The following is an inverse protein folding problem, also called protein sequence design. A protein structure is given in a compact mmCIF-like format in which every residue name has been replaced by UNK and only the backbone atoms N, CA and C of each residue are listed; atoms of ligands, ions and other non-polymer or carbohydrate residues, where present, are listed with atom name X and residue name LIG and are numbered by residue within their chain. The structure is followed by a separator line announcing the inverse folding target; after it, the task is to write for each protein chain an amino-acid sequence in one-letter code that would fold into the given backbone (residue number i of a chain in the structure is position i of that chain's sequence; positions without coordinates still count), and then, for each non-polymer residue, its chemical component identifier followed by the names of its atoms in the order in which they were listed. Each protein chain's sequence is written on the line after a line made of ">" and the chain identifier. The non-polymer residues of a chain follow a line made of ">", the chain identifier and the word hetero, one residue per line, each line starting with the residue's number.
data_IF_203419846516
#
_entry.id   IF_203419846516
#
_cell.length_a   1.000
_cell.length_b   1.000
_cell.length_c   1.000
_cell.angle_alpha   90.00
_cell.angle_beta   90.00
_cell.angle_gamma   90.00
#
_symmetry.space_group_name_H-M   'P 1'
#
loop_
_entity.id
_entity.type
_entity.pdbx_description
1 polymer ?
#
# COMPACT_ATOMS: atom_id res chain seq x y z
N UNK A 1 85.15 -16.49 -39.23
CA UNK A 1 84.23 -15.21 -38.88
C UNK A 1 82.84 -15.06 -39.39
N UNK A 2 82.21 -16.44 -40.48
CA UNK A 2 81.11 -16.05 -40.99
C UNK A 2 79.90 -16.75 -39.89
N UNK A 3 80.37 -17.92 -39.08
CA UNK A 3 79.41 -18.25 -37.68
C UNK A 3 78.90 -17.04 -36.88
N UNK A 4 79.21 -16.19 -36.23
CA UNK A 4 78.95 -15.23 -35.22
C UNK A 4 78.07 -14.36 -36.15
N UNK A 5 77.84 -14.20 -37.44
CA UNK A 5 76.95 -13.28 -37.92
C UNK A 5 75.64 -13.67 -38.02
N UNK A 6 75.26 -15.21 -38.49
CA UNK A 6 74.17 -16.03 -38.52
C UNK A 6 73.83 -15.92 -37.16
N UNK A 7 74.40 -16.27 -35.94
CA UNK A 7 73.86 -16.25 -34.74
C UNK A 7 72.84 -15.14 -33.80
N UNK A 8 73.88 -14.01 -34.93
CA UNK A 8 72.88 -12.70 -34.23
C UNK A 8 71.70 -12.31 -35.30
N UNK A 9 71.56 -12.64 -36.08
CA UNK A 9 70.67 -12.55 -37.03
C UNK A 9 69.86 -13.67 -36.56
N UNK A 10 69.23 -14.36 -37.04
CA UNK A 10 68.82 -15.73 -35.59
C UNK A 10 68.02 -15.13 -34.37
N UNK A 11 68.46 -14.78 -33.64
CA UNK A 11 68.20 -14.07 -32.22
C UNK A 11 67.51 -12.36 -32.77
N UNK A 12 67.76 -11.90 -33.49
CA UNK A 12 66.88 -10.79 -33.90
C UNK A 12 65.79 -11.19 -34.52
N UNK A 13 65.52 -12.11 -34.91
CA UNK A 13 64.40 -12.68 -35.90
C UNK A 13 63.33 -13.24 -35.10
N UNK A 14 64.21 -13.66 -33.20
CA UNK A 14 62.88 -14.08 -32.03
C UNK A 14 62.84 -13.15 -31.75
N UNK A 15 63.12 -12.25 -31.48
CA UNK A 15 62.51 -10.83 -31.06
C UNK A 15 62.04 -10.73 -31.91
N UNK A 16 61.73 -10.33 -33.24
CA UNK A 16 60.66 -9.84 -34.04
C UNK A 16 59.29 -10.80 -34.17
N UNK A 17 59.63 -12.34 -34.10
CA UNK A 17 58.17 -12.78 -33.69
C UNK A 17 57.56 -12.85 -32.12
N UNK A 18 59.02 -12.47 -31.18
CA UNK A 18 58.06 -12.88 -29.59
C UNK A 18 56.83 -11.19 -29.59
N UNK A 19 57.83 -10.13 -30.41
CA UNK A 19 57.03 -8.62 -30.64
C UNK A 19 55.45 -9.04 -31.30
N UNK A 20 55.74 -9.55 -32.04
CA UNK A 20 54.11 -10.05 -33.01
C UNK A 20 53.27 -11.11 -32.11
N UNK A 21 53.83 -11.90 -31.60
CA UNK A 21 53.45 -12.97 -30.44
C UNK A 21 52.50 -11.87 -29.25
N UNK A 22 53.03 -11.11 -28.57
CA UNK A 22 52.81 -10.21 -27.94
C UNK A 22 51.88 -9.07 -28.30
N UNK A 23 52.39 -8.16 -29.36
CA UNK A 23 51.15 -7.42 -30.06
C UNK A 23 49.74 -8.30 -30.28
N UNK A 24 49.40 -9.29 -30.94
CA UNK A 24 47.99 -10.49 -31.06
C UNK A 24 47.95 -10.47 -29.87
N UNK A 25 48.00 -11.30 -29.02
CA UNK A 25 47.61 -11.38 -27.45
C UNK A 25 46.94 -10.40 -26.77
N UNK A 26 47.77 -8.60 -26.88
CA UNK A 26 47.25 -7.68 -26.41
C UNK A 26 45.82 -7.52 -27.69
N UNK A 27 46.08 -7.52 -28.83
CA UNK A 27 45.04 -6.90 -29.35
C UNK A 27 44.13 -7.97 -29.17
N UNK A 28 43.95 -9.20 -29.25
CA UNK A 28 43.06 -10.52 -28.75
C UNK A 28 42.35 -10.16 -27.16
N UNK A 29 43.12 -9.78 -26.11
CA UNK A 29 42.90 -8.98 -24.55
C UNK A 29 41.80 -8.05 -25.21
N UNK A 30 42.20 -7.29 -25.86
CA UNK A 30 41.28 -5.87 -26.35
C UNK A 30 39.86 -5.89 -26.76
N UNK A 31 39.68 -6.73 -27.54
CA UNK A 31 38.91 -7.22 -28.56
C UNK A 31 37.99 -7.94 -27.60
N UNK A 32 38.02 -9.14 -26.73
CA UNK A 32 37.31 -9.73 -25.41
C UNK A 32 37.11 -9.03 -24.71
N UNK A 33 37.82 -7.89 -23.83
CA UNK A 33 37.04 -6.63 -23.26
C UNK A 33 36.17 -5.99 -23.68
N UNK A 34 36.17 -5.40 -24.86
CA UNK A 34 35.46 -3.96 -25.10
C UNK A 34 34.23 -4.75 -25.91
N UNK A 35 34.17 -6.24 -26.48
CA UNK A 35 33.03 -6.72 -26.83
C UNK A 35 32.18 -7.59 -25.20
N UNK A 36 32.93 -7.64 -24.79
CA UNK A 36 32.24 -8.18 -22.82
C UNK A 36 31.90 -6.89 -22.21
N UNK A 37 32.41 -5.36 -22.93
CA UNK A 37 31.91 -4.28 -21.93
C UNK A 37 30.65 -4.13 -22.59
N UNK A 38 30.87 -3.94 -23.94
CA UNK A 38 29.37 -3.41 -24.41
C UNK A 38 28.63 -4.48 -24.61
N UNK A 39 28.41 -6.24 -24.07
CA UNK A 39 27.16 -6.84 -23.69
C UNK A 39 26.53 -5.81 -22.61
N UNK A 40 27.43 -5.83 -21.31
CA UNK A 40 27.29 -5.45 -20.31
C UNK A 40 26.39 -4.19 -20.47
N UNK A 41 26.55 -2.89 -21.25
CA UNK A 41 26.19 -1.67 -21.28
C UNK A 41 24.75 -2.35 -21.73
N UNK A 42 24.27 -2.89 -22.69
CA UNK A 42 23.90 -3.25 -23.93
C UNK A 42 22.21 -4.27 -22.57
N UNK A 43 22.59 -4.87 -21.68
CA UNK A 43 21.77 -5.47 -20.46
C UNK A 43 21.70 -4.38 -19.97
N UNK A 44 22.50 -3.72 -19.18
CA UNK A 44 22.32 -2.58 -18.26
C UNK A 44 20.79 -1.30 -18.94
N UNK A 45 21.62 -0.57 -19.91
CA UNK A 45 20.02 -0.44 -21.27
C UNK A 45 18.61 -1.28 -20.94
N UNK A 46 18.67 -2.37 -22.04
CA UNK A 46 17.23 -3.02 -21.56
C UNK A 46 16.86 -3.10 -19.83
N UNK A 47 17.71 -3.20 -18.72
CA UNK A 47 17.12 -2.97 -17.27
C UNK A 47 16.89 -1.63 -17.31
N UNK A 48 17.38 -0.74 -17.48
CA UNK A 48 16.77 0.61 -17.40
C UNK A 48 15.47 0.71 -18.17
N UNK A 49 15.23 0.57 -19.29
CA UNK A 49 14.20 0.44 -19.95
C UNK A 49 13.10 -0.17 -19.96
N UNK A 50 12.77 -1.56 -19.58
CA UNK A 50 11.81 -2.20 -18.19
C UNK A 50 11.34 -1.24 -17.22
N UNK A 51 12.30 -0.79 -16.26
CA UNK A 51 12.34 0.29 -15.53
C UNK A 51 11.32 1.09 -15.70
N UNK A 52 12.18 1.44 -16.40
CA UNK A 52 11.44 3.14 -17.15
C UNK A 52 10.30 2.88 -17.58
N UNK A 53 9.41 1.44 -18.07
CA UNK A 53 8.43 1.34 -19.02
C UNK A 53 7.30 0.89 -18.07
N UNK A 54 7.66 0.06 -17.29
CA UNK A 54 7.00 -0.31 -15.65
C UNK A 54 6.85 0.72 -14.95
N UNK A 55 7.44 1.90 -14.46
CA UNK A 55 7.31 3.25 -14.29
C UNK A 55 6.15 3.61 -14.51
N UNK A 56 6.27 4.37 -16.15
CA UNK A 56 5.41 4.61 -17.07
C UNK A 56 3.91 3.98 -16.64
N UNK A 57 4.00 2.85 -16.86
CA UNK A 57 2.48 2.02 -16.68
C UNK A 57 1.93 2.28 -15.28
N UNK A 58 3.04 1.72 -14.58
CA UNK A 58 2.54 2.15 -12.78
C UNK A 58 1.87 3.44 -12.77
N UNK A 59 2.32 4.57 -13.56
CA UNK A 59 2.10 5.99 -13.41
C UNK A 59 0.77 5.89 -13.85
N UNK A 60 0.44 5.64 -15.12
CA UNK A 60 -0.59 5.86 -16.35
C UNK A 60 -2.09 5.21 -15.68
N UNK A 61 -1.41 3.29 -15.22
CA UNK A 61 -2.47 3.07 -14.23
C UNK A 61 -3.17 3.68 -13.06
N UNK A 62 -1.87 4.21 -12.15
CA UNK A 62 -2.41 5.41 -10.87
C UNK A 62 -3.36 6.26 -11.07
N UNK A 63 -3.08 6.87 -12.25
CA UNK A 63 -3.66 7.96 -12.64
C UNK A 63 -5.44 7.49 -13.57
N UNK A 64 -5.38 6.14 -14.36
CA UNK A 64 -6.05 5.82 -14.49
C UNK A 64 -7.49 5.17 -13.65
N UNK A 65 -7.08 5.20 -12.62
CA UNK A 65 -7.68 4.78 -11.18
C UNK A 65 -8.25 5.77 -10.54
N UNK A 66 -7.12 6.92 -10.48
CA UNK A 66 -7.99 8.28 -10.25
C UNK A 66 -8.79 8.66 -10.86
N UNK A 67 -8.58 8.80 -12.02
CA UNK A 67 -9.66 9.46 -12.72
C UNK A 67 -10.93 8.29 -12.49
N UNK A 68 -11.06 7.45 -12.47
CA UNK A 68 -11.99 6.45 -12.29
C UNK A 68 -12.40 6.85 -11.05
N UNK A 69 -11.77 6.69 -10.35
CA UNK A 69 -12.34 7.13 -8.65
C UNK A 69 -13.37 8.14 -8.70
N UNK A 70 -12.50 9.52 -9.47
CA UNK A 70 -13.24 10.98 -9.35
C UNK A 70 -14.73 11.06 -10.28
N UNK A 71 -14.76 10.12 -11.04
CA UNK A 71 -15.65 10.18 -12.02
C UNK A 71 -16.93 8.71 -11.10
N UNK A 72 -16.10 7.63 -10.57
CA UNK A 72 -17.23 7.12 -9.50
C UNK A 72 -17.49 8.00 -7.96
N UNK A 73 -17.05 8.79 -7.79
CA UNK A 73 -17.50 9.74 -6.50
C UNK A 73 -18.14 10.95 -7.11
N UNK A 74 -18.12 11.61 -8.22
CA UNK A 74 -18.88 12.56 -8.81
C UNK A 74 -20.41 11.84 -9.01
N UNK A 75 -20.30 10.75 -9.03
CA UNK A 75 -21.67 9.96 -9.43
C UNK A 75 -22.38 9.66 -8.34
N UNK A 76 -21.29 9.25 -7.04
CA UNK A 76 -21.95 8.93 -5.98
C UNK A 76 -22.59 10.37 -4.92
N UNK A 77 -21.73 11.69 -5.59
CA UNK A 77 -22.80 12.99 -5.14
C UNK A 77 -23.85 13.48 -5.69
N UNK A 78 -23.72 13.18 -7.24
CA UNK A 78 -24.96 13.17 -7.68
C UNK A 78 -26.11 12.57 -7.03
N UNK A 79 -25.89 11.51 -7.30
CA UNK A 79 -26.99 10.29 -7.09
C UNK A 79 -27.86 10.36 -5.49
N UNK A 80 -26.50 10.60 -4.53
CA UNK A 80 -27.14 10.53 -3.28
C UNK A 80 -27.44 11.57 -2.43
N UNK A 81 -26.54 12.83 -3.02
CA UNK A 81 -26.55 13.82 -2.09
C UNK A 81 -27.37 15.01 -2.83
N UNK A 82 -27.17 15.01 -4.51
CA UNK A 82 -27.86 16.08 -5.24
C UNK A 82 -29.33 15.58 -5.24
N UNK A 83 -29.84 14.56 -5.64
CA UNK A 83 -31.18 13.82 -5.25
C UNK A 83 -32.29 14.01 -3.89
N UNK A 84 -31.30 13.57 -2.71
CA UNK A 84 -31.76 13.50 -2.04
C UNK A 84 -31.82 15.20 -1.21
N UNK A 85 -31.28 16.37 -2.28
CA UNK A 85 -31.41 17.70 -1.56
C UNK A 85 -32.11 18.27 -1.96
N UNK A 86 -32.40 17.60 -3.73
CA UNK A 86 -33.69 17.62 -4.10
C UNK A 86 -35.19 17.66 -3.51
N UNK A 87 -35.13 16.45 -2.87
CA UNK A 87 -35.77 15.79 -2.11
C UNK A 87 -36.51 16.76 -0.88
N UNK A 88 -35.87 16.68 -0.22
CA UNK A 88 -35.89 17.93 0.93
C UNK A 88 -36.50 19.47 0.19
N UNK A 89 -35.75 19.85 -0.87
CA UNK A 89 -36.34 20.88 -1.24
C UNK A 89 -38.00 20.88 -1.91
N UNK A 90 -38.38 20.06 -2.47
CA UNK A 90 -39.53 19.79 -2.82
C UNK A 90 -40.52 19.41 -1.85
N UNK A 91 -40.06 19.14 -1.03
CA UNK A 91 -40.96 18.24 0.41
C UNK A 91 -41.57 19.58 1.53
N UNK A 92 -40.74 20.32 1.46
CA UNK A 92 -40.10 21.52 2.48
C UNK A 92 -42.11 22.36 2.97
N UNK A 93 -42.91 22.24 2.20
CA UNK A 93 -44.56 22.53 1.94
C UNK A 93 -45.15 21.26 2.31
N UNK A 94 -44.68 20.54 2.49
CA UNK A 94 -45.50 19.15 3.41
C UNK A 94 -45.47 18.59 4.42
N UNK A 95 -43.67 18.31 4.34
CA UNK A 95 -43.54 17.59 5.55
C UNK A 95 -43.32 18.57 6.49
N UNK A 96 -43.15 17.89 7.89
CA UNK A 96 -43.08 18.86 9.43
C UNK A 96 -41.68 18.98 9.63
N UNK A 97 -41.36 20.47 9.96
CA UNK A 97 -40.13 20.53 10.79
C UNK A 97 -38.80 19.90 11.09
N UNK A 98 -39.72 18.91 11.52
CA UNK A 98 -38.75 17.73 12.69
C UNK A 98 -38.26 16.72 11.60
N UNK A 99 -39.44 15.98 10.49
CA UNK A 99 -39.21 15.04 9.40
C UNK A 99 -37.80 16.29 8.61
N UNK A 100 -37.74 17.49 8.10
CA UNK A 100 -37.19 18.20 7.15
C UNK A 100 -35.63 18.03 7.95
N UNK A 101 -35.63 18.11 9.59
CA UNK A 101 -34.66 18.20 10.21
C UNK A 101 -33.66 16.96 10.28
N UNK A 102 -34.66 15.43 9.82
CA UNK A 102 -34.67 14.43 10.16
C UNK A 102 -33.56 14.32 8.44
N UNK A 103 -33.85 14.38 7.83
CA UNK A 103 -33.70 14.66 6.54
C UNK A 103 -32.16 14.56 6.29
N UNK A 104 -32.30 16.09 6.91
CA UNK A 104 -30.90 17.05 6.87
C UNK A 104 -29.61 16.21 7.50
N UNK A 105 -29.97 16.01 8.45
CA UNK A 105 -29.17 15.15 9.60
C UNK A 105 -28.58 14.06 9.01
N UNK A 106 -29.04 13.39 7.95
CA UNK A 106 -28.76 11.92 7.35
C UNK A 106 -28.06 12.35 6.11
N UNK A 107 -28.65 13.72 5.73
CA UNK A 107 -27.54 14.10 4.20
C UNK A 107 -26.55 14.29 4.62
N UNK A 108 -26.58 15.07 5.96
CA UNK A 108 -24.93 15.69 6.41
C UNK A 108 -24.18 14.41 7.16
N UNK A 109 -24.97 13.60 7.44
CA UNK A 109 -23.97 12.45 7.63
C UNK A 109 -23.12 11.31 6.36
N UNK A 110 -24.48 11.28 5.33
CA UNK A 110 -23.87 10.65 4.39
C UNK A 110 -22.43 11.51 3.25
N UNK A 111 -22.80 13.16 3.73
CA UNK A 111 -21.55 14.22 3.09
C UNK A 111 -20.58 13.94 4.23
N UNK A 112 -20.60 13.38 5.78
CA UNK A 112 -19.19 13.13 6.23
C UNK A 112 -18.81 11.73 5.84
N UNK A 113 -19.60 10.99 6.02
CA UNK A 113 -19.31 9.17 5.54
C UNK A 113 -17.93 9.08 4.05
N UNK A 114 -19.04 10.20 3.10
CA UNK A 114 -18.41 10.48 1.88
C UNK A 114 -17.08 11.16 1.85
N UNK A 115 -16.68 12.30 2.61
CA UNK A 115 -15.74 13.16 2.79
C UNK A 115 -14.58 12.09 3.39
N UNK A 116 -14.96 11.47 4.43
CA UNK A 116 -13.70 10.72 4.80
C UNK A 116 -13.36 9.67 4.46
N UNK A 117 -14.04 9.42 3.18
CA UNK A 117 -13.68 8.37 2.35
C UNK A 117 -12.59 9.22 0.96
N UNK A 118 -12.97 10.38 0.87
CA UNK A 118 -12.15 11.51 0.47
C UNK A 118 -10.88 12.07 -0.02
N UNK A 119 -10.89 12.57 1.59
CA UNK A 119 -9.80 13.12 2.43
C UNK A 119 -10.08 12.06 3.93
N UNK A 120 -9.36 11.93 3.80
CA UNK A 120 -8.98 11.54 5.37
C UNK A 120 -8.71 12.79 6.04
N UNK A 121 -9.00 13.34 7.33
CA UNK A 121 -8.94 14.89 7.96
C UNK A 121 -7.28 15.04 8.13
N UNK A 122 -7.70 16.19 8.42
CA UNK A 122 -5.84 16.55 8.91
C UNK A 122 -5.41 15.88 10.02
N UNK A 123 -4.64 14.81 9.75
CA UNK A 123 -3.98 13.76 10.52
C UNK A 123 -2.99 13.77 11.70
N UNK A 124 -2.74 15.60 11.25
CA UNK A 124 -1.93 15.90 12.11
C UNK A 124 -2.07 16.41 13.87
N UNK A 125 -3.74 16.54 13.85
CA UNK A 125 -4.25 17.55 14.48
C UNK A 125 -5.02 16.20 15.58
N UNK A 126 -5.43 15.38 14.88
CA UNK A 126 -6.37 14.31 15.43
C UNK A 126 -5.16 12.94 15.76
N UNK A 127 -5.40 12.56 16.85
CA UNK A 127 -5.38 10.82 17.71
C UNK A 127 -6.09 9.91 16.96
N UNK A 128 -4.98 9.09 17.21
CA UNK A 128 -5.73 7.49 16.11
C UNK A 128 -6.51 7.12 16.90
N UNK A 129 -6.63 6.82 18.43
CA UNK A 129 -7.91 6.28 18.91
C UNK A 129 -8.93 7.28 18.90
N UNK A 130 -9.35 8.48 18.77
CA UNK A 130 -10.33 9.12 18.63
C UNK A 130 -11.19 9.34 17.17
N UNK A 131 -9.70 8.94 15.84
CA UNK A 131 -10.25 8.83 14.67
C UNK A 131 -11.06 7.06 14.28
N UNK A 132 -10.61 6.53 15.22
CA UNK A 132 -11.33 4.71 15.52
C UNK A 132 -12.45 5.17 16.14
N UNK A 133 -12.07 5.61 17.38
CA UNK A 133 -13.65 5.51 18.03
C UNK A 133 -14.79 6.78 17.20
N UNK A 134 -14.48 7.65 16.58
CA UNK A 134 -15.65 8.35 16.12
C UNK A 134 -16.18 7.61 14.55
N UNK A 135 -15.06 6.79 13.86
CA UNK A 135 -15.84 5.78 13.00
C UNK A 135 -16.48 4.61 13.79
N UNK A 136 -16.35 4.44 14.68
CA UNK A 136 -16.66 3.23 15.32
C UNK A 136 -18.37 3.47 15.70
N UNK A 137 -18.38 4.89 16.57
CA UNK A 137 -20.15 5.47 16.51
C UNK A 137 -20.69 5.47 15.50
N UNK A 138 -20.38 5.48 14.49
CA UNK A 138 -21.05 6.21 12.54
C UNK A 138 -21.65 5.06 12.94
N UNK A 139 -21.09 3.74 12.43
CA UNK A 139 -21.53 2.40 12.01
C UNK A 139 -22.69 2.24 12.51
N UNK A 140 -22.68 1.96 14.21
CA UNK A 140 -24.04 1.48 14.66
C UNK A 140 -24.78 -0.02 14.86
N UNK A 141 -24.28 -0.59 13.30
CA UNK A 141 -25.04 -1.80 13.08
C UNK A 141 -24.62 -3.38 14.15
N UNK A 142 -23.33 -2.85 14.89
CA UNK A 142 -23.07 -4.13 15.82
C UNK A 142 -22.00 -4.08 17.00
N UNK A 143 -22.37 -4.11 18.10
CA UNK A 143 -21.57 -3.76 19.20
C UNK A 143 -20.44 -4.09 19.16
N UNK A 144 -19.45 -2.90 19.19
CA UNK A 144 -17.79 -2.97 19.17
C UNK A 144 -16.99 -2.21 20.33
N UNK A 145 -16.33 -3.34 20.71
CA UNK A 145 -15.46 -2.91 22.48
C UNK A 145 -14.13 -2.75 21.76
N UNK A 146 -14.13 -1.27 22.09
CA UNK A 146 -12.87 -0.56 21.74
C UNK A 146 -12.01 -0.39 22.92
N UNK A 147 -10.81 -0.55 23.27
CA UNK A 147 -10.21 -0.56 23.71
C UNK A 147 -8.67 0.13 23.65
N UNK A 148 -8.29 1.00 24.06
CA UNK A 148 -6.74 1.54 23.64
C UNK A 148 -5.97 1.65 25.25
N UNK A 149 -4.94 1.72 25.27
CA UNK A 149 -4.14 1.90 25.88
C UNK A 149 -2.47 2.36 25.70
N UNK A 150 -1.76 3.20 26.12
CA UNK A 150 -0.57 3.81 26.04
C UNK A 150 -0.12 4.99 25.78
N UNK A 151 1.37 5.28 25.72
CA UNK A 151 1.68 6.80 26.03
C UNK A 151 2.06 7.51 25.06
N UNK A 152 1.51 8.51 24.71
CA UNK A 152 1.80 8.87 23.06
C UNK A 152 2.94 9.95 23.03
N UNK A 153 3.92 8.91 23.60
CA UNK A 153 5.56 9.52 24.14
C UNK A 153 6.73 9.46 22.68
N UNK A 154 5.65 8.74 21.04
CA UNK A 154 6.39 9.56 20.18
C UNK A 154 5.09 9.52 19.03
N UNK A 155 5.37 11.04 18.04
CA UNK A 155 4.59 11.50 17.25
C UNK A 155 4.52 10.26 16.16
N UNK A 156 2.62 9.40 16.24
CA UNK A 156 2.64 8.87 14.98
C UNK A 156 2.62 9.32 13.86
N UNK A 157 3.59 9.00 12.39
CA UNK A 157 3.23 9.64 11.46
C UNK A 157 1.80 9.94 11.02
N UNK A 158 1.16 10.65 10.62
CA UNK A 158 0.51 10.73 9.64
C UNK A 158 -0.23 9.79 8.40
N UNK A 159 0.74 9.14 8.14
CA UNK A 159 1.02 7.91 6.70
C UNK A 159 0.51 6.55 8.03
N UNK A 160 1.39 6.32 9.08
CA UNK A 160 1.00 5.75 10.20
C UNK A 160 -0.37 5.32 10.35
N UNK A 161 -0.85 6.56 11.14
CA UNK A 161 -2.25 6.88 11.43
C UNK A 161 -3.31 6.61 10.26
N UNK A 162 -2.93 7.10 8.94
CA UNK A 162 -3.78 6.84 8.01
C UNK A 162 -3.90 5.28 7.61
N UNK A 163 -3.14 4.56 7.51
CA UNK A 163 -2.95 3.17 6.97
C UNK A 163 -4.09 2.30 8.24
N UNK A 164 -3.35 2.67 9.32
CA UNK A 164 -3.95 1.86 10.02
C UNK A 164 -5.43 2.12 10.36
N UNK A 165 -6.25 3.20 10.53
CA UNK A 165 -7.50 3.65 10.21
C UNK A 165 -8.22 3.11 9.43
N UNK A 166 -7.59 3.07 7.90
CA UNK A 166 -8.02 2.67 6.88
C UNK A 166 -8.10 0.67 6.84
N UNK A 167 -7.21 0.24 7.57
CA UNK A 167 -7.16 -1.00 7.95
C UNK A 167 -8.33 -1.65 9.00
N UNK A 168 -8.41 -0.93 9.82
CA UNK A 168 -9.68 -0.67 10.77
C UNK A 168 -11.40 -0.79 9.85
N UNK A 169 -11.27 0.16 9.06
CA UNK A 169 -12.57 0.42 8.35
C UNK A 169 -12.28 -0.82 7.17
N UNK A 170 -11.56 -1.25 6.80
CA UNK A 170 -11.47 -2.39 5.63
C UNK A 170 -11.96 -3.89 6.73
N UNK A 171 -11.66 -3.98 7.78
CA UNK A 171 -11.92 -5.18 8.57
C UNK A 171 -13.25 -5.10 9.36
N UNK A 172 -13.59 -3.82 9.47
CA UNK A 172 -15.21 -3.89 9.84
C UNK A 172 -15.85 -3.69 8.57
N UNK A 173 -16.06 -3.47 7.72
CA UNK A 173 -16.43 -3.55 6.86
C UNK A 173 -17.13 -5.08 6.46
N UNK A 174 -15.61 -5.71 6.54
CA UNK A 174 -15.86 -7.39 6.39
C UNK A 174 -16.23 -8.04 7.03
N UNK A 175 -16.94 -7.43 8.41
CA UNK A 175 -17.21 -8.04 9.57
C UNK A 175 -18.98 -7.99 9.29
N UNK A 176 -19.38 -6.31 8.74
CA UNK A 176 -20.36 -6.02 8.35
C UNK A 176 -20.95 -6.92 7.55
N UNK A 177 -20.42 -6.92 5.71
CA UNK A 177 -20.54 -7.87 5.09
C UNK A 177 -20.68 -9.14 5.40
N UNK A 178 -20.37 -9.70 6.17
CA UNK A 178 -19.63 -11.33 5.44
C UNK A 178 -19.69 -12.04 6.77
N UNK A 179 -19.19 -11.80 7.62
CA UNK A 179 -18.88 -12.11 9.24
C UNK A 179 -20.45 -12.84 10.03
N UNK A 180 -21.39 -12.16 9.86
CA UNK A 180 -23.02 -12.29 10.73
C UNK A 180 -22.13 -12.03 11.98
N UNK A 181 -21.28 -11.50 12.62
CA UNK A 181 -21.25 -11.47 13.62
C UNK A 181 -21.60 -10.59 14.53
N UNK A 182 -22.08 -10.89 15.93
CA UNK A 182 -22.59 -10.19 17.24
C UNK A 182 -22.11 -9.34 17.73
N UNK A 183 -20.76 -9.59 17.92
CA UNK A 183 -19.65 -8.93 18.47
C UNK A 183 -18.21 -8.82 18.26
N UNK A 184 -17.72 -7.18 18.11
CA UNK A 184 -16.24 -7.21 17.56
C UNK A 184 -15.53 -6.51 18.50
N UNK A 185 -14.15 -6.72 19.32
CA UNK A 185 -13.68 -6.63 20.04
C UNK A 185 -11.95 -5.65 19.17
N UNK A 186 -11.60 -4.33 19.52
CA UNK A 186 -10.66 -3.60 18.81
C UNK A 186 -9.86 -3.28 20.03
N UNK A 187 -8.58 -3.90 20.08
CA UNK A 187 -7.47 -3.05 20.92
C UNK A 187 -6.49 -2.28 20.14
N UNK A 188 -6.09 -1.34 20.74
CA UNK A 188 -4.91 -0.72 20.37
C UNK A 188 -4.25 -0.10 21.53
N UNK A 189 -2.75 -0.80 21.25
CA UNK A 189 -1.67 -0.48 22.55
C UNK A 189 -0.98 0.31 21.75
N UNK A 190 -0.65 1.61 22.09
CA UNK A 190 0.58 2.57 21.78
C UNK A 190 2.02 2.52 22.52
N UNK A 191 3.35 2.28 21.98
CA UNK A 191 4.20 2.61 22.80
C UNK A 191 5.46 3.44 22.31
N UNK A 192 6.18 3.92 23.03
CA UNK A 192 7.45 4.48 22.48
C UNK A 192 8.20 3.95 20.96
N UNK A 193 7.63 2.90 20.83
CA UNK A 193 8.45 2.37 20.40
C UNK A 193 8.10 1.34 19.18
N UNK A 194 6.18 0.74 19.48
CA UNK A 194 5.45 -0.18 18.22
C UNK A 194 4.32 0.61 18.55
N UNK A 195 3.34 0.12 17.35
CA UNK A 195 1.97 0.45 17.72
C UNK A 195 1.78 -0.94 17.06
N UNK A 196 0.43 -1.97 18.25
CA UNK A 196 -0.47 -2.96 18.06
C UNK A 196 -1.61 -2.93 18.03
N UNK A 197 -2.27 -3.26 16.49
CA UNK A 197 -3.65 -3.22 16.63
C UNK A 197 -4.15 -4.72 16.31
N UNK A 198 -5.14 -5.29 17.29
CA UNK A 198 -5.83 -6.57 17.28
C UNK A 198 -7.38 -6.07 16.86
N UNK A 199 -7.81 -7.14 15.63
CA UNK A 199 -9.12 -6.83 15.40
C UNK A 199 -9.65 -8.32 15.53
N UNK A 200 -10.83 -8.44 16.68
CA UNK A 200 -11.03 -9.67 16.71
C UNK A 200 -13.25 -9.65 16.85
N UNK A 201 -13.53 -10.90 15.41
CA UNK A 201 -14.42 -11.06 15.78
C UNK A 201 -15.05 -12.23 15.89
N UNK A 202 -16.32 -12.69 16.16
CA UNK A 202 -17.07 -14.02 16.58
C UNK A 202 -18.11 -14.59 15.43
N UNK A 203 -17.83 -14.01 14.14
CA UNK A 203 -18.27 -14.68 13.11
C UNK A 203 -18.21 -16.21 12.50
N UNK A 204 -18.34 -16.22 11.31
CA UNK A 204 -18.40 -17.46 10.96
C UNK A 204 -17.15 -17.56 10.70
N UNK A 205 -16.31 -17.02 10.21
CA UNK A 205 -14.98 -17.05 9.63
C UNK A 205 -14.32 -17.85 8.27
N UNK A 206 -13.40 -18.71 8.41
CA UNK A 206 -12.98 -18.88 6.68
C UNK A 206 -12.12 -19.96 7.01
N UNK A 207 -11.74 -20.78 5.91
CA UNK A 207 -10.65 -21.01 5.68
C UNK A 207 -9.55 -20.59 4.96
N UNK A 208 -8.24 -20.66 5.77
CA UNK A 208 -7.39 -20.33 5.16
C UNK A 208 -6.67 -21.31 4.54
N UNK A 209 -6.46 -20.69 2.40
CA UNK A 209 -5.97 -21.24 1.65
C UNK A 209 -6.66 -21.45 0.68
N UNK A 210 -7.76 -21.44 0.43
CA UNK A 210 -9.00 -21.60 -0.48
C UNK A 210 -8.56 -20.45 -1.58
N UNK A 211 -7.41 -20.11 -2.47
CA UNK A 211 -7.36 -19.31 -3.71
C UNK A 211 -8.09 -18.02 -3.76
N UNK A 212 -8.39 -17.41 -2.82
CA UNK A 212 -9.05 -15.82 -3.13
C UNK A 212 -8.58 -14.69 -2.77
N UNK A 213 -7.31 -14.59 -2.06
CA UNK A 213 -6.88 -13.44 -1.15
C UNK A 213 -7.72 -12.00 -1.56
N UNK A 214 -9.18 -12.35 -1.62
CA UNK A 214 -9.79 -11.08 -1.96
C UNK A 214 -9.34 -9.73 -2.12
N UNK A 215 -10.01 -8.28 -2.83
CA UNK A 215 -9.84 -7.55 -2.58
C UNK A 215 -9.21 -6.48 -1.68
N UNK A 216 -10.10 -6.79 -0.46
CA UNK A 216 -9.32 -6.49 0.96
C UNK A 216 -8.03 -6.86 1.55
N UNK A 217 -7.73 -8.44 1.24
CA UNK A 217 -7.01 -9.06 1.54
C UNK A 217 -5.63 -8.35 1.11
N UNK A 218 -5.70 -8.14 -0.01
CA UNK A 218 -4.77 -7.43 -0.98
C UNK A 218 -4.52 -5.68 -0.41
N UNK A 219 -5.77 -5.38 -0.29
CA UNK A 219 -5.69 -3.36 0.62
C UNK A 219 -5.08 -4.00 1.65
N UNK A 220 -5.04 -4.93 2.46
CA UNK A 220 -4.59 -4.71 4.25
C UNK A 220 -3.35 -5.13 3.95
N UNK A 221 -2.88 -5.89 3.22
CA UNK A 221 -0.85 -6.23 2.25
C UNK A 221 -0.40 -5.23 2.25
N UNK A 222 -1.21 -4.57 1.10
CA UNK A 222 -0.67 -3.09 0.98
C UNK A 222 -0.28 -1.91 1.77
N UNK A 223 -1.33 -1.93 2.44
CA UNK A 223 -0.88 -0.56 3.69
C UNK A 223 -0.14 -1.24 4.55
N UNK A 224 -0.12 -2.60 4.81
CA UNK A 224 1.10 -2.86 6.18
C UNK A 224 1.91 -2.61 5.33
N UNK A 225 2.58 -2.83 4.18
CA UNK A 225 3.75 -2.34 3.36
C UNK A 225 4.18 -1.49 3.65
N UNK A 226 3.28 -0.59 3.20
CA UNK A 226 3.01 0.77 3.01
C UNK A 226 4.03 1.84 4.32
N UNK A 227 3.43 1.02 6.01
CA UNK A 227 3.72 1.46 6.99
C UNK A 227 4.99 0.54 7.45
N UNK A 228 5.76 -0.58 6.90
CA UNK A 228 6.88 -1.56 7.06
C UNK A 228 5.98 -2.69 8.63
N UNK A 229 4.47 -2.53 8.83
CA UNK A 229 3.91 -3.67 9.55
C UNK A 229 4.14 -4.84 8.98
N UNK A 230 4.04 -5.79 10.00
CA UNK A 230 3.74 -7.40 9.90
C UNK A 230 2.06 -7.53 10.29
N UNK A 231 1.90 -8.51 9.77
CA UNK A 231 0.13 -9.12 10.24
C UNK A 231 -0.07 -10.15 10.22
N UNK A 232 -0.40 -10.74 11.39
CA UNK A 232 -1.12 -12.32 11.62
C UNK A 232 -2.76 -12.01 11.60
N UNK A 233 -2.81 -13.46 10.82
CA UNK A 233 -4.21 -13.66 10.49
C UNK A 233 -4.99 -14.90 11.07
N UNK A 234 -5.49 -15.03 12.21
CA UNK A 234 -6.10 -16.65 12.92
C UNK A 234 -7.19 -16.32 12.46
N UNK A 235 -8.00 -17.59 11.56
CA UNK A 235 -9.25 -17.77 11.85
C UNK A 235 -9.78 -19.07 10.96
N UNK A 236 -10.66 -19.63 11.89
CA UNK A 236 -11.44 -20.81 11.53
C UNK A 236 -12.99 -20.73 11.10
N UNK A 237 -13.66 -21.90 10.06
CA UNK A 237 -15.19 -21.93 10.38
C UNK A 237 -15.57 -21.79 11.95
N UNK A 238 -16.70 -20.98 11.58
CA UNK A 238 -17.30 -20.92 12.95
C UNK A 238 -16.93 -20.20 14.32
N UNK A 239 -15.79 -19.95 14.05
CA UNK A 239 -14.71 -19.37 15.29
C UNK A 239 -14.14 -17.67 15.15
N UNK A 240 -14.82 -17.42 13.87
CA UNK A 240 -14.43 -15.63 13.64
C UNK A 240 -13.17 -15.89 13.68
N UNK A 241 -12.81 -14.35 13.17
CA UNK A 241 -11.70 -13.80 12.49
C UNK A 241 -10.61 -13.11 13.69
N UNK A 242 -9.56 -13.30 13.42
CA UNK A 242 -8.63 -12.65 14.49
C UNK A 242 -7.07 -12.08 14.10
N UNK A 243 -7.58 -10.52 13.59
CA UNK A 243 -6.01 -9.78 12.91
C UNK A 243 -5.57 -9.05 14.07
N UNK A 244 -4.07 -9.24 13.60
CA UNK A 244 -3.22 -8.69 14.67
C UNK A 244 -1.87 -8.39 14.00
N UNK A 245 -1.87 -6.95 13.72
CA UNK A 245 -1.10 -6.17 12.84
C UNK A 245 -0.21 -5.34 14.06
N UNK A 246 1.37 -5.52 13.78
CA UNK A 246 2.49 -4.71 14.55
C UNK A 246 3.41 -3.93 13.75
N UNK A 247 2.87 -2.61 13.70
CA UNK A 247 4.46 -1.51 13.18
C UNK A 247 5.76 -0.96 14.38
N UNK A 248 6.37 -1.23 13.75
CA UNK A 248 7.08 -0.16 14.84
C UNK A 248 8.10 1.00 14.26
N UNK A 249 8.41 1.75 15.15
CA UNK A 249 8.48 3.27 15.03
C UNK A 249 9.66 3.14 14.66
N UNK A 250 10.62 3.98 13.98
CA UNK A 250 11.98 3.81 13.59
C UNK A 250 12.31 5.04 14.50
N UNK A 251 13.32 4.59 15.41
CA UNK A 251 14.26 5.28 16.23
C UNK A 251 14.68 6.56 15.32
N UNK A 252 14.48 8.01 15.20
CA UNK A 252 15.55 8.07 14.92
C UNK A 252 16.63 8.49 15.58
#
# INVERSE_FOLDING_TARGET
>A
MPYRENQNLAVVLWIWIGIGLLFLITLFITVLTTTYLKSIKKNKRKVMQMVGNTQTECWENTLYIQEKDRERLAEELHDNIISRLNLIRLNTATKSVNELSQDIRVSMQLIRELSHNLTPPDLDDIELPDLIADYLEQIGDIPVAFHHSGTHGGRISSSVKLNVFRIVQELISNVLKHAQATKVEIRLRISAQYLVLTVKDNGCGFKTGTQYGGIGLRNIRSRTQQINAIYKLKTKPEKGTQWMILTAFKSN
#
